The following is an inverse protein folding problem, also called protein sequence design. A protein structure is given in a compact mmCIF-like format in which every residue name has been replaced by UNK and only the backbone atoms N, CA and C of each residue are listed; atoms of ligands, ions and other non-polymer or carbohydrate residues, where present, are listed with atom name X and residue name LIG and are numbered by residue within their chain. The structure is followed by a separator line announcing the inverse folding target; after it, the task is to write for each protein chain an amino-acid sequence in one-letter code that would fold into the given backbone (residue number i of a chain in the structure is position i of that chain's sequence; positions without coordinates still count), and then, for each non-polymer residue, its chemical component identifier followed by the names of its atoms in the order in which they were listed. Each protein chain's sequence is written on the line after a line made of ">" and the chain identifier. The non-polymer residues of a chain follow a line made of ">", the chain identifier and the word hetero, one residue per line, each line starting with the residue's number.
data_IF_209947354330
#
_entry.id   IF_209947354330
#
_cell.length_a   1.000
_cell.length_b   1.000
_cell.length_c   1.000
_cell.angle_alpha   90.00
_cell.angle_beta   90.00
_cell.angle_gamma   90.00
#
_symmetry.space_group_name_H-M   'P 1'
#
loop_
_entity.id
_entity.type
_entity.pdbx_description
1 polymer ?
#
# COMPACT_ATOMS: atom_id res chain seq x y z
N UNK A 1 15.12 -18.19 -9.18
CA UNK A 1 13.98 -18.69 -10.30
C UNK A 1 12.66 -17.57 -10.25
N UNK A 2 12.46 -17.42 -11.42
CA UNK A 2 10.96 -16.55 -11.73
C UNK A 2 10.09 -17.52 -11.53
N UNK A 3 9.10 -16.65 -10.25
CA UNK A 3 7.83 -18.00 -10.24
C UNK A 3 6.95 -16.94 -10.68
N UNK A 4 6.73 -18.08 -12.01
CA UNK A 4 5.63 -17.32 -13.05
C UNK A 4 4.24 -16.64 -12.89
N UNK A 5 4.33 -16.03 -12.75
CA UNK A 5 2.96 -14.56 -11.73
C UNK A 5 2.94 -13.65 -12.79
N UNK A 6 1.94 -13.59 -13.30
CA UNK A 6 1.79 -12.77 -14.41
C UNK A 6 2.33 -11.42 -14.08
N UNK A 7 2.34 -11.03 -13.00
CA UNK A 7 2.90 -9.32 -13.03
C UNK A 7 4.56 -9.48 -12.29
N UNK A 8 5.45 -10.43 -12.51
CA UNK A 8 6.63 -10.22 -12.03
C UNK A 8 7.43 -9.82 -13.42
N UNK A 9 8.48 -8.72 -13.10
CA UNK A 9 9.19 -8.70 -14.46
C UNK A 9 10.24 -8.11 -13.72
N UNK A 10 11.86 -7.74 -14.03
CA UNK A 10 13.29 -7.38 -14.09
C UNK A 10 12.98 -6.10 -14.06
N UNK A 11 12.75 -5.47 -13.36
CA UNK A 11 12.85 -3.61 -12.93
C UNK A 11 13.78 -3.28 -14.13
N UNK A 12 13.38 -2.37 -15.34
CA UNK A 12 13.97 -1.26 -15.85
C UNK A 12 14.80 -0.34 -15.67
N UNK A 13 15.76 -0.59 -16.17
CA UNK A 13 16.98 1.31 -15.46
C UNK A 13 17.26 1.87 -16.53
N UNK A 14 16.28 3.54 -16.44
CA UNK A 14 17.18 4.13 -17.50
C UNK A 14 18.92 4.47 -17.54
N UNK A 15 19.14 4.16 -18.99
CA UNK A 15 20.55 4.73 -18.56
C UNK A 15 21.23 5.82 -18.74
N UNK A 16 20.47 6.90 -18.90
CA UNK A 16 20.81 8.54 -18.12
C UNK A 16 20.48 8.29 -17.00
N UNK A 17 20.63 7.74 -16.17
CA UNK A 17 20.72 7.64 -14.39
C UNK A 17 21.19 6.25 -13.88
N UNK A 18 22.34 5.98 -13.98
CA UNK A 18 23.23 4.69 -13.80
C UNK A 18 23.22 4.75 -12.17
N UNK A 19 22.84 5.71 -11.45
CA UNK A 19 22.91 5.52 -10.01
C UNK A 19 21.38 5.74 -9.15
N UNK A 20 20.42 5.39 -10.46
CA UNK A 20 19.36 5.31 -9.54
C UNK A 20 19.21 3.91 -9.35
N UNK A 21 19.36 2.90 -9.76
CA UNK A 21 19.58 1.85 -9.99
C UNK A 21 20.35 1.28 -8.05
N UNK A 22 21.39 1.62 -7.76
CA UNK A 22 21.98 1.46 -6.73
C UNK A 22 21.34 2.41 -5.57
N UNK A 23 21.15 3.34 -6.15
CA UNK A 23 20.46 4.35 -4.37
C UNK A 23 19.19 3.36 -4.43
N UNK A 24 18.29 3.36 -5.24
CA UNK A 24 17.42 2.32 -5.10
C UNK A 24 16.75 0.98 -4.12
N UNK A 25 18.04 0.52 -4.74
CA UNK A 25 18.52 -0.87 -3.76
C UNK A 25 18.87 -0.72 -2.30
N UNK A 26 19.42 0.79 -2.40
CA UNK A 26 19.69 0.61 -0.94
C UNK A 26 19.41 1.43 0.22
N UNK A 27 18.21 2.27 -0.37
CA UNK A 27 16.79 2.54 0.17
C UNK A 27 15.83 1.78 0.48
N UNK A 28 15.50 0.75 -0.94
CA UNK A 28 14.64 -0.45 -0.13
C UNK A 28 15.05 -1.45 0.79
N UNK A 29 16.21 -2.06 0.58
CA UNK A 29 17.04 -2.61 1.97
C UNK A 29 17.02 -1.89 2.74
N UNK A 30 17.45 -1.04 3.03
CA UNK A 30 16.63 0.14 4.96
C UNK A 30 15.07 0.25 4.85
N UNK A 31 14.52 0.43 3.97
CA UNK A 31 12.96 0.01 4.45
C UNK A 31 12.15 -1.21 4.67
N UNK A 32 13.08 -2.05 3.85
CA UNK A 32 12.89 -3.25 4.53
C UNK A 32 12.99 -3.80 5.65
N UNK A 33 14.36 -3.26 6.23
CA UNK A 33 14.52 -3.47 7.55
C UNK A 33 13.66 -2.70 8.55
N UNK A 34 13.54 -1.27 8.24
CA UNK A 34 12.42 -0.87 9.17
C UNK A 34 11.31 -1.44 9.34
N UNK A 35 10.68 -1.62 8.22
CA UNK A 35 8.87 -2.69 8.06
C UNK A 35 9.17 -3.75 8.42
N UNK A 36 10.51 -4.73 8.67
CA UNK A 36 10.46 -5.80 9.50
C UNK A 36 10.16 -5.38 10.78
N UNK A 37 11.00 -4.41 11.86
CA UNK A 37 11.01 -4.34 13.05
C UNK A 37 9.88 -3.76 13.20
N UNK A 38 8.51 -2.88 12.45
CA UNK A 38 7.31 -2.64 13.00
C UNK A 38 6.17 -3.71 12.63
N UNK A 39 6.59 -4.53 11.91
CA UNK A 39 6.06 -5.62 11.67
C UNK A 39 6.11 -6.64 13.34
N UNK A 40 7.26 -6.71 13.48
CA UNK A 40 7.50 -7.51 14.93
C UNK A 40 6.86 -6.62 16.27
N UNK A 41 7.24 -4.94 16.47
CA UNK A 41 6.36 -4.56 16.97
C UNK A 41 4.76 -4.67 17.07
N UNK A 42 4.00 -4.65 15.93
CA UNK A 42 2.91 -4.83 15.68
C UNK A 42 2.47 -6.03 16.42
N UNK A 43 3.41 -7.41 16.15
CA UNK A 43 3.44 -8.79 16.95
C UNK A 43 3.05 -8.15 18.36
N UNK A 44 4.59 -7.81 19.01
CA UNK A 44 4.21 -7.51 20.57
C UNK A 44 3.32 -6.75 20.84
N UNK A 45 2.54 -5.57 20.39
CA UNK A 45 1.24 -5.09 20.85
C UNK A 45 0.03 -6.36 20.50
N UNK A 46 -0.14 -7.16 19.68
CA UNK A 46 -1.08 -7.97 19.93
C UNK A 46 -0.91 -9.13 20.95
N UNK A 47 -0.18 -9.34 21.91
CA UNK A 47 0.56 -9.74 22.60
C UNK A 47 0.93 -11.12 21.84
N UNK A 48 1.96 -11.36 20.82
CA UNK A 48 2.48 -11.91 20.30
C UNK A 48 3.88 -12.38 20.36
N UNK A 49 4.54 -13.79 19.80
CA UNK A 49 5.91 -13.54 19.62
C UNK A 49 6.40 -12.36 19.24
N UNK A 50 7.55 -11.87 19.19
CA UNK A 50 8.73 -10.99 17.69
C UNK A 50 8.58 -10.82 16.84
N UNK A 51 8.68 -12.43 16.67
CA UNK A 51 9.17 -13.19 14.94
C UNK A 51 7.53 -13.70 14.36
N UNK A 52 6.32 -13.26 15.40
CA UNK A 52 5.53 -14.15 14.60
C UNK A 52 5.02 -13.94 13.28
N UNK A 53 5.36 -12.99 12.84
CA UNK A 53 4.99 -12.68 11.09
C UNK A 53 6.30 -12.92 10.53
N UNK A 54 7.29 -12.93 11.06
CA UNK A 54 8.50 -13.44 9.85
C UNK A 54 8.20 -14.16 8.98
N UNK A 55 7.80 -15.87 9.36
CA UNK A 55 7.69 -16.69 8.32
C UNK A 55 6.73 -16.09 7.13
N UNK A 56 5.57 -15.46 7.46
CA UNK A 56 5.11 -14.29 6.18
C UNK A 56 6.00 -13.58 5.17
N UNK A 57 6.96 -13.54 5.71
CA UNK A 57 8.04 -12.46 4.96
C UNK A 57 9.62 -12.77 4.52
N UNK A 58 9.67 -14.06 4.49
CA UNK A 58 10.57 -14.55 3.53
C UNK A 58 11.34 -14.54 2.24
N UNK A 59 10.14 -14.11 1.54
CA UNK A 59 10.81 -13.27 -0.19
C UNK A 59 9.36 -12.51 -0.38
N UNK A 60 9.39 -11.32 0.84
CA UNK A 60 7.91 -10.11 0.54
C UNK A 60 8.52 -9.45 -0.81
N UNK A 61 6.99 -9.59 -1.49
CA UNK A 61 6.95 -8.48 -2.25
C UNK A 61 7.16 -6.85 -1.92
N UNK A 62 8.40 -6.28 -2.33
CA UNK A 62 8.74 -5.15 -2.20
C UNK A 62 8.56 -3.74 -3.48
N UNK A 63 7.25 -2.80 -3.45
CA UNK A 63 7.58 -2.10 -4.26
C UNK A 63 7.94 -0.52 -3.45
N UNK A 64 8.52 -0.18 -4.40
CA UNK A 64 9.13 1.12 -4.28
C UNK A 64 8.53 2.46 -5.46
N UNK A 65 7.96 3.30 -5.26
CA UNK A 65 7.22 4.06 -6.20
C UNK A 65 7.63 5.40 -6.25
N UNK A 66 8.89 5.96 -6.74
CA UNK A 66 8.88 7.61 -6.97
C UNK A 66 7.93 8.40 -7.62
N UNK A 67 7.48 9.30 -7.19
CA UNK A 67 6.21 9.83 -7.45
C UNK A 67 6.21 11.12 -7.50
N UNK A 68 5.90 12.06 -8.30
CA UNK A 68 6.06 13.39 -8.90
C UNK A 68 5.10 13.86 -9.18
N UNK A 69 3.68 14.78 -8.08
CA UNK A 69 3.04 15.28 -9.00
C UNK A 69 3.05 16.54 -9.43
N UNK A 70 2.97 17.13 -10.64
CA UNK A 70 2.86 18.61 -11.18
C UNK A 70 2.09 19.85 -10.53
N UNK A 71 2.71 21.03 -10.76
CA UNK A 71 1.69 21.52 -10.09
C UNK A 71 0.13 21.90 -10.01
N UNK A 72 -0.31 21.87 -9.37
CA UNK A 72 -1.70 22.24 -9.50
C UNK A 72 -1.99 23.42 -10.12
N UNK A 73 -2.73 23.78 -11.26
CA UNK A 73 -3.42 25.19 -12.24
C UNK A 73 -4.42 25.66 -11.35
N UNK A 74 -3.89 27.03 -10.95
CA UNK A 74 -5.42 28.19 -10.25
C UNK A 74 -6.25 27.66 -10.45
N UNK A 75 -6.50 27.30 -11.95
CA UNK A 75 -7.97 27.07 -12.86
C UNK A 75 -8.59 25.54 -12.25
N UNK A 76 -7.96 24.87 -11.61
CA UNK A 76 -8.39 23.29 -11.52
C UNK A 76 -9.16 23.18 -10.29
N UNK A 77 -10.07 22.19 -10.79
CA UNK A 77 -11.60 22.19 -9.92
C UNK A 77 -10.55 21.26 -8.49
N UNK A 78 -11.16 21.95 -7.31
CA UNK A 78 -11.09 21.67 -6.21
C UNK A 78 -11.17 20.04 -5.70
N UNK A 79 -11.97 19.14 -6.77
CA UNK A 79 -12.27 17.78 -6.53
C UNK A 79 -10.93 17.05 -7.49
N UNK A 80 -10.01 17.72 -8.08
CA UNK A 80 -8.64 16.97 -8.97
C UNK A 80 -8.00 16.65 -8.04
N UNK A 81 -7.51 15.61 -7.47
CA UNK A 81 -6.78 14.65 -6.50
C UNK A 81 -5.48 14.19 -7.34
N UNK A 82 -4.71 14.19 -6.73
CA UNK A 82 -3.12 13.27 -7.68
C UNK A 82 -3.18 12.15 -7.03
N UNK A 83 -3.76 11.57 -6.16
CA UNK A 83 -4.54 10.62 -5.64
C UNK A 83 -5.97 9.82 -5.28
N UNK A 84 -6.85 9.71 -5.43
CA UNK A 84 -8.11 9.25 -5.48
C UNK A 84 -8.05 8.49 -3.40
N UNK A 85 -9.31 8.64 -2.97
CA UNK A 85 -9.53 7.71 -1.71
C UNK A 85 -9.51 6.34 -2.26
N UNK A 86 -8.35 5.87 -1.40
CA UNK A 86 -8.06 4.36 -1.57
C UNK A 86 -7.41 3.80 -0.06
N UNK A 87 -7.00 2.31 0.35
CA UNK A 87 -6.25 1.90 1.06
C UNK A 87 -5.09 1.10 0.70
N UNK A 88 -4.16 1.25 0.85
CA UNK A 88 -3.24 -0.07 0.56
C UNK A 88 -3.34 -1.52 0.81
N UNK A 89 -3.23 -2.38 0.10
CA UNK A 89 -3.41 -3.58 -0.07
C UNK A 89 -2.02 -4.45 0.35
N UNK A 90 -1.18 -4.22 0.97
CA UNK A 90 -0.19 -4.93 1.42
C UNK A 90 -0.35 -4.58 2.85
N UNK A 91 0.73 -5.05 3.73
CA UNK A 91 0.79 -4.79 5.58
C UNK A 91 1.00 -3.51 5.91
N UNK A 92 2.48 -2.78 5.48
CA UNK A 92 2.76 -1.50 5.62
C UNK A 92 3.35 -1.09 4.57
N UNK A 93 2.78 0.33 4.97
CA UNK A 93 3.59 1.65 3.75
C UNK A 93 4.23 2.43 4.73
N UNK A 94 5.74 2.45 3.83
CA UNK A 94 6.64 3.60 4.81
C UNK A 94 6.70 5.10 3.34
N UNK A 95 5.96 5.79 3.54
CA UNK A 95 5.72 7.11 3.16
C UNK A 95 6.83 8.15 3.51
N UNK A 96 8.27 8.58 2.63
CA UNK A 96 8.53 9.58 2.80
C UNK A 96 7.77 10.55 1.50
N UNK A 97 7.73 11.86 2.23
CA UNK A 97 7.34 12.99 1.37
C UNK A 97 7.67 14.54 1.75
N UNK A 98 7.87 15.22 0.80
CA UNK A 98 8.30 16.71 0.77
C UNK A 98 7.83 17.16 1.67
N UNK A 99 7.91 18.89 1.25
CA UNK A 99 7.08 19.52 2.73
C UNK A 99 5.93 20.49 1.92
N UNK A 100 5.21 20.08 0.59
CA UNK A 100 4.14 20.53 0.04
C UNK A 100 2.97 20.15 1.23
N UNK A 101 2.76 19.10 1.51
CA UNK A 101 1.93 18.15 2.38
C UNK A 101 1.00 17.79 1.57
N UNK A 102 -0.18 17.51 1.62
CA UNK A 102 -1.47 17.30 0.31
C UNK A 102 -1.89 15.80 0.88
N UNK A 103 -1.50 15.04 1.58
CA UNK A 103 -1.88 13.83 2.04
C UNK A 103 -3.04 13.99 3.15
N UNK A 104 -3.91 13.67 3.04
CA UNK A 104 -4.93 12.98 3.79
C UNK A 104 -5.15 11.97 4.53
N UNK A 105 -5.77 11.96 5.53
CA UNK A 105 -6.40 10.24 6.05
C UNK A 105 -7.23 10.78 6.39
N UNK A 106 -8.17 9.63 6.46
CA UNK A 106 -9.70 9.30 7.06
C UNK A 106 -9.71 8.83 7.84
N UNK A 107 -10.44 9.38 9.04
CA UNK A 107 -10.50 9.09 10.85
C UNK A 107 -12.05 7.99 10.09
N UNK A 108 -11.78 7.81 11.62
CA UNK A 108 -12.96 6.06 12.07
C UNK A 108 -14.24 7.47 11.87
N UNK A 109 -14.34 8.33 12.22
CA UNK A 109 -15.65 9.38 12.44
C UNK A 109 -15.68 10.15 10.75
N UNK A 110 -15.15 9.80 9.64
CA UNK A 110 -15.24 10.09 8.90
C UNK A 110 -14.82 11.45 8.35
N UNK A 111 -13.97 11.94 9.22
CA UNK A 111 -13.47 13.29 9.19
C UNK A 111 -11.99 13.00 8.34
N UNK A 112 -11.70 13.81 6.98
CA UNK A 112 -10.31 13.83 6.65
C UNK A 112 -9.47 15.11 7.05
N UNK A 113 -8.33 14.13 7.73
CA UNK A 113 -7.15 15.31 8.35
C UNK A 113 -5.92 15.20 7.50
N UNK A 114 -5.12 16.33 7.29
CA UNK A 114 -3.78 16.33 7.02
C UNK A 114 -2.46 15.47 8.08
N UNK A 115 -1.54 14.67 6.80
CA UNK A 115 -0.99 13.88 7.62
C UNK A 115 0.27 15.23 7.11
N UNK A 116 0.13 16.56 8.19
CA UNK A 116 1.65 17.15 8.01
C UNK A 116 2.75 16.84 7.84
N UNK A 117 3.75 17.58 6.80
CA UNK A 117 4.96 16.46 6.93
C UNK A 117 6.08 17.22 8.02
N UNK A 118 6.96 16.48 8.55
CA UNK A 118 7.85 16.32 9.51
C UNK A 118 9.59 15.94 9.22
N UNK A 119 9.88 17.08 9.37
CA UNK A 119 11.49 16.43 8.36
C UNK A 119 11.96 15.57 8.88
N UNK A 120 12.62 14.42 7.95
CA UNK A 120 13.50 12.98 8.91
C UNK A 120 11.88 12.35 8.87
N UNK A 121 11.05 12.26 9.06
CA UNK A 121 9.90 11.48 9.47
C UNK A 121 9.26 10.92 8.45
N UNK A 122 8.90 9.45 8.69
CA UNK A 122 8.43 8.90 7.83
C UNK A 122 6.87 9.00 7.72
N UNK A 123 5.70 8.75 7.12
CA UNK A 123 4.63 8.42 7.66
C UNK A 123 4.53 7.11 7.19
N UNK A 124 3.84 6.05 8.56
CA UNK A 124 3.31 4.81 8.23
C UNK A 124 2.44 4.68 8.46
N UNK A 125 1.58 3.75 7.51
CA UNK A 125 0.25 3.25 7.45
C UNK A 125 0.54 1.73 7.24
N UNK A 126 -0.90 1.13 8.04
CA UNK A 126 -1.46 -0.24 8.32
C UNK A 126 -2.09 -0.21 6.65
N UNK A 127 -1.99 -1.36 5.63
CA UNK A 127 -2.62 -2.16 4.94
C UNK A 127 -3.36 -2.52 5.03
N UNK A 128 -4.47 -3.40 4.10
CA UNK A 128 -5.52 -4.25 4.40
C UNK A 128 -5.29 -5.93 4.44
N UNK A 129 -3.86 -5.96 4.75
CA UNK A 129 -3.84 -7.51 5.15
C UNK A 129 -3.94 -7.69 6.91
N UNK A 130 -3.36 -6.23 7.27
CA UNK A 130 -3.21 -5.75 9.42
C UNK A 130 -4.94 -6.41 9.68
N UNK A 131 -5.86 -5.70 8.80
CA UNK A 131 -6.93 -5.93 9.43
C UNK A 131 -7.61 -7.26 9.79
N UNK A 132 -7.86 -7.44 8.42
CA UNK A 132 -7.52 -9.45 8.72
C UNK A 132 -6.80 -10.10 9.70
N UNK A 133 -5.47 -9.83 9.49
CA UNK A 133 -4.66 -10.55 10.87
C UNK A 133 -5.53 -10.16 12.39
N UNK A 134 -5.77 -8.93 12.17
CA UNK A 134 -5.91 -8.50 13.73
C UNK A 134 -7.14 -9.00 13.93
N UNK A 135 -8.54 -9.17 12.84
CA UNK A 135 -9.61 -9.51 13.63
C UNK A 135 -10.85 -8.30 13.34
N UNK A 136 -9.95 -7.46 12.83
CA UNK A 136 -10.74 -5.65 12.46
C UNK A 136 -10.30 -5.20 13.86
N UNK A 137 -9.49 -5.30 14.80
CA UNK A 137 -8.70 -4.50 15.54
C UNK A 137 -8.54 -3.51 15.22
N UNK A 138 -6.99 -3.42 14.26
CA UNK A 138 -6.16 -2.28 13.83
C UNK A 138 -7.02 -2.41 12.19
N UNK A 139 -7.14 -0.78 11.91
CA UNK A 139 -7.65 -0.37 10.74
C UNK A 139 -6.64 0.01 9.64
N UNK A 140 -7.32 -0.51 8.16
CA UNK A 140 -6.16 0.03 7.69
C UNK A 140 -7.41 1.54 7.46
N UNK A 141 -6.63 2.84 6.91
CA UNK A 141 -7.40 3.94 7.18
C UNK A 141 -7.24 4.52 5.53
N UNK A 142 -8.66 4.55 4.99
CA UNK A 142 -8.52 5.29 3.87
C UNK A 142 -7.65 6.82 3.75
N UNK A 143 -6.93 6.80 2.82
CA UNK A 143 -5.95 8.24 2.25
C UNK A 143 -6.32 8.47 1.05
N UNK A 144 -5.65 9.62 0.47
CA UNK A 144 -6.20 10.20 -0.74
C UNK A 144 -5.18 11.50 -0.09
N UNK A 145 -4.59 11.92 -1.88
CA UNK A 145 -3.67 13.40 -1.90
C UNK A 145 -4.40 14.23 -2.55
N UNK A 146 -4.85 15.53 -2.16
CA UNK A 146 -5.35 16.52 -1.69
C UNK A 146 -4.06 17.41 -3.09
N UNK A 147 -3.80 17.44 -4.60
CA UNK A 147 -3.28 18.78 -5.13
C UNK A 147 -3.46 19.85 -4.18
N UNK A 148 -2.73 20.25 -3.42
CA UNK A 148 -2.76 21.92 -2.82
C UNK A 148 -1.98 22.44 -3.65
N UNK A 149 -2.31 23.83 -3.81
CA UNK A 149 -1.56 24.52 -4.71
C UNK A 149 0.21 24.99 -4.27
N UNK A 150 0.92 24.85 -4.79
CA UNK A 150 2.77 24.49 -4.39
C UNK A 150 3.36 25.64 -4.71
N UNK A 151 2.61 26.54 -5.28
CA UNK A 151 3.28 28.12 -5.46
C UNK A 151 3.83 27.95 -6.70
N UNK A 152 3.80 26.61 -8.08
CA UNK A 152 4.48 26.58 -9.02
C UNK A 152 5.55 25.43 -8.89
N UNK A 153 5.82 24.68 -8.00
CA UNK A 153 6.26 23.90 -7.38
C UNK A 153 5.87 22.27 -7.40
N UNK A 154 6.35 21.24 -8.08
CA UNK A 154 6.06 20.13 -7.74
C UNK A 154 5.83 19.22 -6.60
N UNK A 155 5.02 18.60 -6.08
CA UNK A 155 5.23 18.09 -5.15
C UNK A 155 6.02 16.50 -4.91
N UNK A 156 6.51 15.64 -4.11
CA UNK A 156 7.33 14.59 -4.67
C UNK A 156 7.17 13.80 -3.15
N UNK A 157 6.18 12.24 -3.49
CA UNK A 157 6.60 11.48 -2.30
C UNK A 157 7.27 10.39 -3.25
N UNK A 158 7.51 9.37 -1.60
CA UNK A 158 8.19 8.05 -1.93
C UNK A 158 7.86 7.01 -1.08
N UNK A 159 6.80 6.54 -1.66
CA UNK A 159 5.80 5.35 -0.97
C UNK A 159 6.84 4.13 -0.89
N UNK A 160 7.10 3.17 0.16
CA UNK A 160 7.31 1.97 0.30
C UNK A 160 6.49 1.15 0.67
N UNK A 161 6.09 0.46 -0.89
CA UNK A 161 4.65 -1.07 0.39
C UNK A 161 5.75 -2.27 0.76
N UNK A 162 5.60 -2.48 1.74
CA UNK A 162 6.16 -4.02 2.26
C UNK A 162 4.93 -4.60 2.15
N UNK A 163 4.69 -5.69 1.38
CA UNK A 163 3.40 -6.65 1.31
C UNK A 163 4.65 -8.04 1.28
N UNK A 164 3.63 -8.81 2.18
CA UNK A 164 3.81 -10.51 2.65
C UNK A 164 4.02 -11.44 1.02
N UNK A 165 4.58 -12.63 1.56
CA UNK A 165 5.00 -13.37 0.31
C UNK A 165 3.42 -13.85 -0.13
N UNK A 166 3.61 -13.95 -1.56
CA UNK A 166 2.74 -14.08 -2.54
C UNK A 166 1.55 -15.10 -1.83
N UNK A 167 2.34 -16.46 -1.49
CA UNK A 167 1.79 -17.64 -0.92
C UNK A 167 1.59 -17.70 0.90
N UNK A 168 2.01 -16.77 1.30
CA UNK A 168 1.34 -16.48 2.65
C UNK A 168 0.39 -16.51 3.05
N UNK A 169 -0.22 -17.10 4.06
CA UNK A 169 -1.57 -17.45 4.62
C UNK A 169 -1.93 -15.90 5.41
N UNK A 170 -3.02 -15.62 5.14
CA UNK A 170 -3.51 -14.43 6.12
C UNK A 170 -4.60 -14.99 6.64
N UNK A 171 -4.50 -15.23 8.32
CA UNK A 171 -5.78 -15.68 8.88
C UNK A 171 -5.62 -15.40 10.08
N UNK A 172 -6.82 -14.79 10.50
CA UNK A 172 -7.23 -13.85 12.08
C UNK A 172 -6.35 -14.73 13.21
N UNK A 173 -5.61 -13.73 14.12
CA UNK A 173 -4.17 -14.10 14.96
C UNK A 173 -5.49 -14.29 16.33
N UNK A 174 -5.08 -16.15 16.40
CA UNK A 174 -5.63 -16.68 18.08
C UNK A 174 -6.28 -15.38 19.03
N UNK A 175 -4.95 -14.47 19.39
CA UNK A 175 -5.60 -13.29 20.16
C UNK A 175 -6.66 -12.47 19.99
N UNK A 176 -6.86 -12.38 18.38
CA UNK A 176 -7.69 -10.92 18.01
C UNK A 176 -9.02 -11.85 17.87
N UNK A 177 -9.92 -12.91 17.76
CA UNK A 177 -10.71 -13.91 18.15
C UNK A 177 -11.43 -14.19 19.82
N UNK A 178 -12.19 -13.48 19.89
CA UNK A 178 -12.75 -13.58 21.10
C UNK A 178 -13.45 -15.08 21.54
N UNK A 179 -13.17 -15.24 22.30
CA UNK A 179 -13.06 -16.72 22.99
C UNK A 179 -15.04 -17.33 22.42
N UNK A 180 -14.94 -18.58 21.75
CA UNK A 180 -16.04 -18.85 21.57
C UNK A 180 -16.52 -18.18 20.44
N UNK A 181 -16.17 -17.36 19.70
CA UNK A 181 -16.59 -16.50 18.57
C UNK A 181 -16.02 -17.02 17.39
N UNK A 182 -16.62 -17.09 15.57
CA UNK A 182 -16.11 -17.18 14.53
C UNK A 182 -14.85 -15.63 14.49
N UNK A 183 -14.03 -15.91 13.35
CA UNK A 183 -13.41 -14.71 12.89
C UNK A 183 -14.19 -14.03 11.89
N UNK A 184 -14.08 -12.73 11.77
CA UNK A 184 -14.63 -12.19 11.03
C UNK A 184 -14.29 -12.06 9.74
N UNK A 185 -13.02 -12.54 9.20
CA UNK A 185 -12.46 -12.82 8.04
C UNK A 185 -11.96 -14.24 7.72
N UNK A 186 -12.71 -14.22 6.63
CA UNK A 186 -12.21 -15.47 6.56
C UNK A 186 -10.65 -15.69 5.73
N UNK A 187 -9.91 -17.08 6.44
CA UNK A 187 -8.32 -16.86 5.01
C UNK A 187 -8.32 -17.27 4.03
N UNK A 188 -7.41 -16.36 3.73
CA UNK A 188 -7.17 -16.22 2.08
C UNK A 188 -5.45 -16.02 1.84
N UNK A 189 -4.75 -16.33 0.75
CA UNK A 189 -3.57 -16.31 0.97
C UNK A 189 -3.82 -14.31 0.31
N UNK A 190 -2.22 -14.07 0.60
CA UNK A 190 -2.05 -12.69 0.11
C UNK A 190 -2.03 -12.60 -1.33
N UNK A 191 -1.92 -13.65 -2.19
CA UNK A 191 -1.91 -13.53 -3.83
C UNK A 191 -3.61 -13.63 -3.62
N UNK A 192 -4.30 -13.81 -3.52
CA UNK A 192 -6.22 -14.47 -3.49
C UNK A 192 -6.71 -13.00 -3.51
N UNK A 193 -5.80 -12.10 -2.23
CA UNK A 193 -6.64 -10.68 -1.82
C UNK A 193 -6.15 -9.99 -2.54
N UNK A 194 -4.82 -9.78 -3.19
CA UNK A 194 -4.94 -8.65 -4.37
C UNK A 194 -5.29 -8.93 -5.72
N UNK A 195 -5.25 -9.95 -6.17
CA UNK A 195 -6.04 -10.38 -6.90
C UNK A 195 -7.69 -10.32 -7.41
N UNK A 196 -8.51 -10.06 -6.04
CA UNK A 196 -9.65 -9.44 -5.83
C UNK A 196 -9.45 -8.20 -5.79
N UNK A 197 -8.10 -7.23 -5.12
CA UNK A 197 -8.54 -6.04 -5.52
C UNK A 197 -7.98 -5.55 -6.38
N UNK A 198 -7.17 -6.22 -7.51
CA UNK A 198 -7.00 -5.60 -9.11
C UNK A 198 -8.52 -5.72 -9.76
N UNK A 199 -9.02 -6.93 -9.59
CA UNK A 199 -10.48 -6.95 -10.00
C UNK A 199 -11.15 -6.01 -9.77
N UNK A 200 -11.50 -5.70 -8.51
CA UNK A 200 -12.18 -4.60 -7.97
C UNK A 200 -11.82 -3.31 -8.58
N UNK A 201 -10.38 -3.01 -8.93
CA UNK A 201 -10.22 -1.59 -9.37
C UNK A 201 -10.01 -1.33 -10.69
N UNK A 202 -9.76 -2.45 -11.04
CA UNK A 202 -9.43 -2.03 -12.72
C UNK A 202 -10.41 -3.17 -13.66
N UNK A 203 -11.10 -3.84 -13.04
CA UNK A 203 -12.18 -4.74 -13.97
C UNK A 203 -11.53 -5.27 -14.66
N UNK A 204 -10.61 -6.01 -14.26
CA UNK A 204 -9.98 -7.58 -14.68
C UNK A 204 -10.80 -8.30 -13.89
N UNK A 205 -11.95 -9.22 -15.29
CA UNK A 205 -12.71 -9.76 -14.98
C UNK A 205 -13.95 -10.05 -15.41
N UNK A 206 -14.31 -8.96 -15.88
CA UNK A 206 -15.56 -9.03 -16.65
C UNK A 206 -15.02 -9.26 -18.07
N UNK A 207 -14.92 -10.41 -18.67
CA UNK A 207 -15.32 -10.90 -19.87
C UNK A 207 -15.94 -10.26 -20.50
N UNK A 208 -16.11 -9.19 -21.29
CA UNK A 208 -16.98 -8.54 -21.96
C UNK A 208 -17.41 -9.28 -23.73
N UNK A 209 -18.31 -10.26 -23.08
CA UNK A 209 -19.22 -10.92 -23.98
C UNK A 209 -18.52 -9.90 -25.15
N UNK A 210 -17.75 -10.75 -26.98
CA UNK A 210 -17.95 -10.16 -28.05
C UNK A 210 -18.94 -9.78 -29.06
N UNK A 211 -20.35 -10.40 -28.09
CA UNK A 211 -22.10 -10.42 -28.81
C UNK A 211 -22.19 -9.29 -28.83
N UNK A 212 -22.17 -7.57 -28.20
CA UNK A 212 -22.53 -6.68 -27.83
C UNK A 212 -22.10 -5.71 -28.56
N UNK A 213 -20.99 -5.80 -29.91
CA UNK A 213 -20.36 -5.00 -30.57
C UNK A 213 -21.01 -4.83 -32.42
N UNK A 214 -22.43 -5.46 -32.45
CA UNK A 214 -22.50 -5.80 -33.86
C UNK A 214 -23.96 -5.37 -34.02
N UNK A 215 -23.95 -4.01 -33.25
CA UNK A 215 -25.54 -2.89 -33.44
C UNK A 215 -24.95 -1.78 -33.43
N UNK A 216 -24.57 -1.29 -34.14
CA UNK A 216 -24.41 -0.02 -34.65
C UNK A 216 -23.57 0.23 -36.14
N UNK A 217 -24.22 -0.32 -36.93
CA UNK A 217 -23.75 0.37 -38.36
C UNK A 217 -24.85 1.58 -38.83
#
# INVERSE_FOLDING_TARGET
>A
MQRGYHSYGSNQWPEALPELATQSRTYIAAMRQLALRLMQLLALSLDLPEDYFDHTHQSPMLTLRLLRYPPHPESADALTFGAGEHTDWGAITLLAQDHHGGLEVKLPTGEWVAATPIEGALVVNLGDMIPRWTNGLYRSNPHRVRNVHSGGAPRHSIPFFYTPDYEAQVVPVPTCVPAGESPRFAPCTVGEHLQAMYRKTYGLGQTTNPASAAVMS
#
